data_IF_948506349124
#
_entry.id   IF_948506349124
#
_cell.length_a   1.000
_cell.length_b   1.000
_cell.length_c   1.000
_cell.angle_alpha   90.00
_cell.angle_beta   90.00
_cell.angle_gamma   90.00
#
_symmetry.space_group_name_H-M   'P 1'
#
loop_
_entity.id
_entity.type
_entity.pdbx_description
1 polymer ?
#
# COMPACT_ATOMS: atom_id res chain seq x y z
N UNK A 1 -42.62 -31.82 36.42
CA UNK A 1 -42.83 -32.15 35.48
C UNK A 1 -41.48 -32.05 34.92
N UNK A 2 -40.61 -33.48 34.91
CA UNK A 2 -40.66 -34.14 33.49
C UNK A 2 -40.18 -33.93 32.21
N UNK A 3 -39.69 -34.35 31.08
CA UNK A 3 -39.43 -35.74 31.20
C UNK A 3 -38.24 -35.93 29.86
N UNK A 4 -37.89 -36.58 29.88
CA UNK A 4 -37.10 -37.20 28.72
C UNK A 4 -37.07 -36.98 27.42
N UNK A 5 -36.12 -37.09 26.28
CA UNK A 5 -36.38 -38.14 25.29
C UNK A 5 -35.33 -37.85 24.27
N UNK A 6 -34.16 -38.78 24.12
CA UNK A 6 -33.89 -39.44 22.97
C UNK A 6 -33.92 -39.61 21.60
N UNK A 7 -32.74 -39.09 21.12
CA UNK A 7 -32.30 -40.44 20.94
C UNK A 7 -30.75 -40.32 19.64
N UNK A 8 -29.94 -41.29 20.07
CA UNK A 8 -29.11 -42.15 18.96
C UNK A 8 -29.25 -42.19 17.55
N UNK A 9 -28.39 -42.43 16.83
CA UNK A 9 -27.16 -43.20 15.82
C UNK A 9 -26.61 -42.20 15.27
N UNK A 10 -25.38 -42.83 14.68
CA UNK A 10 -25.38 -44.04 14.32
C UNK A 10 -23.29 -44.26 14.58
N UNK A 11 -23.26 -45.34 15.27
CA UNK A 11 -21.39 -45.52 15.15
C UNK A 11 -21.10 -46.62 14.23
N UNK A 12 -20.01 -46.59 14.04
CA UNK A 12 -19.03 -47.29 12.96
C UNK A 12 -17.96 -47.74 13.13
N UNK A 13 -17.22 -48.61 13.77
CA UNK A 13 -16.43 -49.58 13.99
C UNK A 13 -14.98 -49.24 14.39
N UNK A 14 -15.17 -49.58 15.99
CA UNK A 14 -13.87 -51.11 16.21
C UNK A 14 -11.90 -50.29 15.36
N UNK A 15 -11.43 -50.63 16.19
CA UNK A 15 -10.14 -51.56 16.60
C UNK A 15 -10.06 -51.97 18.13
N UNK A 16 -9.64 -52.84 17.84
CA UNK A 16 -9.51 -53.58 19.49
C UNK A 16 -8.29 -53.85 20.08
N UNK A 17 -8.37 -53.79 21.45
CA UNK A 17 -6.98 -53.71 22.46
C UNK A 17 -6.10 -54.34 22.23
N UNK A 18 -4.78 -53.03 22.43
CA UNK A 18 -3.39 -53.74 22.44
C UNK A 18 -2.71 -53.07 23.58
N UNK A 19 -2.66 -53.19 25.21
CA UNK A 19 -1.63 -52.52 25.62
C UNK A 19 -0.77 -52.84 25.55
N UNK A 20 0.20 -51.33 25.73
CA UNK A 20 1.94 -51.29 25.85
C UNK A 20 2.06 -50.08 26.56
N UNK A 21 2.64 -49.72 28.28
CA UNK A 21 2.91 -48.88 29.02
C UNK A 21 4.46 -48.53 27.91
N UNK A 22 4.53 -47.42 27.62
CA UNK A 22 5.87 -46.53 27.39
C UNK A 22 5.71 -45.28 27.32
N UNK A 23 6.43 -44.84 28.19
CA UNK A 23 6.84 -43.39 28.84
C UNK A 23 6.42 -42.07 28.03
N UNK A 24 6.32 -41.21 28.53
CA UNK A 24 6.16 -39.64 27.82
C UNK A 24 7.16 -39.37 27.07
N UNK A 25 7.77 -39.62 25.83
CA UNK A 25 9.05 -38.82 25.83
C UNK A 25 8.36 -37.59 24.56
N UNK A 26 8.37 -36.51 25.50
CA UNK A 26 7.90 -35.28 24.54
C UNK A 26 8.80 -34.84 23.57
N UNK A 27 8.47 -34.90 22.57
CA UNK A 27 8.49 -34.07 21.52
C UNK A 27 7.24 -33.62 20.25
N UNK A 28 6.10 -33.27 20.97
CA UNK A 28 5.71 -32.19 20.32
C UNK A 28 6.02 -31.21 19.86
N UNK A 29 6.49 -31.01 19.01
CA UNK A 29 6.79 -29.57 18.53
C UNK A 29 5.48 -29.00 18.52
N UNK A 30 5.58 -28.23 20.09
CA UNK A 30 4.71 -27.37 19.81
C UNK A 30 4.70 -26.47 18.93
N UNK A 31 3.55 -26.39 18.60
CA UNK A 31 3.59 -24.85 17.07
C UNK A 31 2.80 -23.92 17.94
N UNK A 32 4.07 -23.23 18.36
CA UNK A 32 3.66 -22.30 19.15
C UNK A 32 2.88 -21.10 18.33
N UNK A 33 1.85 -20.98 18.71
CA UNK A 33 0.79 -20.57 18.45
C UNK A 33 0.64 -18.97 19.54
N UNK A 34 1.66 -18.73 18.33
CA UNK A 34 1.95 -16.98 18.97
C UNK A 34 0.81 -15.64 19.17
N UNK A 35 0.17 -16.59 20.33
CA UNK A 35 -1.09 -16.06 20.58
C UNK A 35 -1.02 -14.35 21.11
N UNK A 36 -1.08 -13.43 20.56
CA UNK A 36 -1.01 -12.01 21.54
C UNK A 36 -2.45 -12.27 22.00
N UNK A 37 -1.55 -11.68 23.24
CA UNK A 37 -2.25 -11.12 24.71
C UNK A 37 -3.22 -10.32 24.05
N UNK A 38 -4.67 -10.67 24.41
CA UNK A 38 -6.15 -9.52 23.97
C UNK A 38 -5.90 -8.53 24.51
N UNK A 39 -5.34 -7.80 25.38
CA UNK A 39 -4.45 -6.47 25.38
C UNK A 39 -3.98 -5.70 24.18
N UNK A 40 -3.15 -6.29 23.20
CA UNK A 40 -2.32 -6.05 22.82
C UNK A 40 -3.01 -6.16 21.03
N UNK A 41 -4.41 -6.47 21.21
CA UNK A 41 -4.73 -6.56 19.89
C UNK A 41 -5.57 -5.44 19.15
N UNK A 42 -5.31 -5.22 17.65
CA UNK A 42 -5.92 -4.02 17.14
C UNK A 42 -7.64 -4.40 17.42
N UNK A 43 -8.37 -3.17 17.51
CA UNK A 43 -9.57 -2.89 17.74
C UNK A 43 -9.62 -2.32 16.23
N UNK A 44 -11.40 -1.84 15.98
CA UNK A 44 -11.51 -1.23 14.51
C UNK A 44 -10.93 -0.29 14.05
N UNK A 45 -11.34 0.99 15.42
CA UNK A 45 -10.54 2.34 14.51
C UNK A 45 -8.84 2.08 14.61
N UNK A 46 -8.04 0.92 14.89
CA UNK A 46 -6.55 0.91 15.06
C UNK A 46 -6.49 0.23 13.05
N UNK A 47 -7.25 -0.86 12.73
CA UNK A 47 -7.75 -1.34 11.58
C UNK A 47 -7.88 -0.76 11.16
N UNK A 48 -8.28 0.52 11.13
CA UNK A 48 -9.46 1.48 10.03
C UNK A 48 -7.75 2.41 9.54
N UNK A 49 -6.84 2.65 10.62
CA UNK A 49 -5.78 3.76 10.99
C UNK A 49 -4.90 2.73 9.76
N UNK A 50 -4.22 1.79 10.50
CA UNK A 50 -3.61 0.84 9.93
C UNK A 50 -3.89 0.72 8.43
N UNK A 51 -5.56 0.44 7.62
CA UNK A 51 -5.30 0.91 6.49
C UNK A 51 -5.17 1.63 5.37
N UNK A 52 -6.18 2.93 6.46
CA UNK A 52 -5.27 4.44 6.07
C UNK A 52 -3.98 4.48 5.77
N UNK A 53 -3.21 4.50 6.73
CA UNK A 53 -1.59 4.49 6.69
C UNK A 53 -1.01 3.76 5.50
N UNK A 54 -1.83 2.48 5.47
CA UNK A 54 -1.01 2.33 3.75
C UNK A 54 -1.26 2.68 2.75
N UNK A 55 -2.92 2.50 2.57
CA UNK A 55 -3.17 3.17 1.14
C UNK A 55 -2.87 4.94 0.92
N UNK A 56 -2.44 5.86 1.73
CA UNK A 56 -2.18 7.24 1.97
C UNK A 56 -1.02 6.95 1.33
N UNK A 57 -0.20 6.74 0.00
CA UNK A 57 1.01 7.14 -0.09
C UNK A 57 1.07 8.05 -1.30
N UNK A 58 2.62 7.92 -2.28
CA UNK A 58 2.98 8.53 -3.80
C UNK A 58 1.80 8.75 -4.46
N UNK A 59 0.89 7.52 -4.52
CA UNK A 59 -0.32 7.67 -5.18
C UNK A 59 -1.02 8.85 -5.57
N UNK A 60 -1.71 9.00 -4.52
CA UNK A 60 -2.65 10.20 -4.79
C UNK A 60 -1.63 11.89 -4.85
N UNK A 61 -0.41 11.66 -4.33
CA UNK A 61 0.35 13.03 -4.90
C UNK A 61 1.21 13.12 -6.26
N UNK A 62 1.10 11.97 -7.11
CA UNK A 62 1.64 11.52 -8.25
C UNK A 62 1.09 11.52 -9.21
N UNK A 63 -0.17 9.98 -9.30
CA UNK A 63 -0.68 9.49 -10.11
C UNK A 63 -1.80 10.28 -10.74
N UNK A 64 -1.99 11.50 -10.16
CA UNK A 64 -3.23 13.00 -10.75
C UNK A 64 -2.33 13.26 -12.02
N UNK A 65 -1.45 13.79 -12.55
CA UNK A 65 -0.52 13.50 -13.33
C UNK A 65 -0.49 12.85 -14.65
N UNK A 66 -0.37 11.61 -14.17
CA UNK A 66 -0.40 10.50 -15.12
C UNK A 66 -1.58 9.95 -15.99
N UNK A 67 -2.73 9.94 -14.61
CA UNK A 67 -4.12 9.64 -15.27
C UNK A 67 -4.67 10.92 -16.18
N UNK A 68 -4.74 11.78 -15.63
CA UNK A 68 -4.99 12.93 -16.83
C UNK A 68 -4.27 13.14 -18.22
N UNK A 69 -2.75 12.93 -17.60
CA UNK A 69 -2.36 12.99 -19.44
C UNK A 69 -2.64 12.21 -20.28
N UNK A 70 -2.67 10.61 -19.60
CA UNK A 70 -3.65 9.36 -20.27
C UNK A 70 -4.82 9.73 -20.82
N UNK A 71 -5.65 10.54 -20.07
CA UNK A 71 -7.15 10.54 -20.61
C UNK A 71 -7.40 12.16 -21.40
N UNK A 72 -6.79 13.07 -20.83
CA UNK A 72 -7.10 14.33 -21.62
C UNK A 72 -8.53 15.01 -21.33
N UNK A 73 -9.28 14.49 -20.03
CA UNK A 73 -10.47 15.16 -19.88
C UNK A 73 -10.27 14.54 -18.06
N UNK A 74 -10.63 15.67 -17.48
CA UNK A 74 -10.70 16.16 -15.97
C UNK A 74 -12.23 15.44 -15.66
N UNK A 75 -13.44 15.20 -16.00
CA UNK A 75 -14.27 14.31 -15.75
C UNK A 75 -14.44 13.13 -15.93
N UNK A 76 -13.63 12.33 -16.97
CA UNK A 76 -13.06 11.12 -16.79
C UNK A 76 -12.20 10.84 -16.44
N UNK A 77 -11.06 11.85 -15.99
CA UNK A 77 -9.96 11.37 -14.71
C UNK A 77 -10.56 11.24 -13.34
N UNK A 78 -11.43 12.06 -13.26
CA UNK A 78 -12.12 12.09 -11.86
C UNK A 78 -13.29 10.56 -12.19
N UNK A 79 -13.81 10.09 -12.60
CA UNK A 79 -14.64 8.85 -12.98
C UNK A 79 -13.73 7.91 -12.71
N UNK A 80 -12.70 7.76 -13.49
CA UNK A 80 -11.60 6.82 -12.76
C UNK A 80 -11.24 6.66 -11.26
N UNK A 81 -11.13 7.45 -10.87
CA UNK A 81 -10.79 8.02 -9.02
C UNK A 81 -12.49 7.13 -8.49
N UNK A 82 -13.19 7.62 -8.85
CA UNK A 82 -14.32 6.60 -8.59
C UNK A 82 -14.65 5.17 -8.78
N UNK A 83 -14.07 4.93 -10.30
CA UNK A 83 -14.33 3.57 -10.73
C UNK A 83 -12.83 2.53 -9.41
N UNK A 84 -12.01 3.39 -9.46
CA UNK A 84 -10.68 3.00 -8.38
C UNK A 84 -10.81 2.68 -7.69
N UNK A 85 -12.25 3.48 -6.39
CA UNK A 85 -12.42 3.16 -5.31
C UNK A 85 -14.04 2.14 -5.39
N UNK A 86 -14.78 1.88 -6.38
CA UNK A 86 -15.52 0.67 -6.50
C UNK A 86 -14.72 -0.41 -6.59
N UNK A 87 -13.45 -0.37 -7.57
CA UNK A 87 -12.72 -1.62 -7.85
C UNK A 87 -12.55 -2.53 -6.15
N UNK A 88 -11.44 -1.17 -6.00
CA UNK A 88 -11.26 -1.87 -4.44
C UNK A 88 -12.39 -2.19 -3.30
N UNK A 89 -12.91 -1.81 -3.48
CA UNK A 89 -14.45 -2.87 -2.94
C UNK A 89 -14.80 -3.92 -3.26
N UNK A 90 -14.81 -4.18 -4.82
CA UNK A 90 -15.14 -5.38 -5.10
C UNK A 90 -13.85 -6.28 -4.14
N UNK A 91 -12.70 -5.83 -4.38
CA UNK A 91 -11.41 -6.68 -4.33
C UNK A 91 -11.56 -7.15 -2.96
N UNK A 92 -11.62 -6.26 -2.10
CA UNK A 92 -12.21 -5.86 -0.60
C UNK A 92 -12.77 -7.21 -0.28
N UNK A 93 -14.33 -7.36 -0.71
CA UNK A 93 -15.79 -8.48 -0.64
C UNK A 93 -14.68 -10.06 -0.88
N UNK A 94 -13.88 -9.62 -1.98
CA UNK A 94 -13.14 -11.41 -2.05
C UNK A 94 -12.16 -11.80 -1.08
N UNK A 95 -11.37 -10.60 -0.91
CA UNK A 95 -10.58 -10.92 0.39
C UNK A 95 -10.85 -11.09 1.49
N UNK A 96 -12.53 -10.39 2.11
CA UNK A 96 -13.37 -10.62 3.32
C UNK A 96 -13.62 -12.41 3.27
N UNK A 97 -13.99 -12.89 2.55
CA UNK A 97 -14.27 -14.12 2.18
C UNK A 97 -13.44 -15.07 2.23
N UNK A 98 -12.60 -15.02 1.54
CA UNK A 98 -11.23 -15.31 2.48
C UNK A 98 -10.66 -15.41 3.48
N UNK A 99 -10.39 -14.32 4.33
CA UNK A 99 -10.02 -13.87 5.66
C UNK A 99 -11.00 -13.90 6.58
N UNK A 100 -12.14 -14.68 6.18
CA UNK A 100 -13.09 -14.76 7.38
C UNK A 100 -13.24 -16.14 7.17
N UNK A 101 -13.02 -16.88 5.78
CA UNK A 101 -12.54 -18.63 6.03
C UNK A 101 -11.11 -18.83 6.66
N UNK A 102 -10.34 -18.51 6.66
CA UNK A 102 -9.09 -18.80 6.75
C UNK A 102 -8.97 -17.64 7.47
N UNK A 103 -8.50 -17.72 8.84
CA UNK A 103 -8.52 -16.57 9.70
C UNK A 103 -6.66 -16.63 10.37
N UNK A 104 -5.63 -16.99 9.46
CA UNK A 104 -4.29 -16.80 9.62
C UNK A 104 -4.11 -15.30 8.50
N UNK A 105 -2.86 -15.25 9.53
CA UNK A 105 -1.92 -14.18 9.07
C UNK A 105 -1.09 -14.40 7.44
N UNK A 106 -1.27 -13.58 6.56
CA UNK A 106 -0.51 -14.02 5.47
C UNK A 106 -1.51 -13.83 4.15
N UNK A 107 -2.12 -13.34 4.24
CA UNK A 107 -3.05 -12.66 3.40
C UNK A 107 -3.01 -13.33 1.98
N UNK A 108 -2.74 -12.99 0.58
CA UNK A 108 -2.97 -13.93 -0.36
C UNK A 108 -2.23 -15.46 -0.71
N UNK A 109 -1.30 -15.34 0.82
CA UNK A 109 -0.23 -16.75 0.47
C UNK A 109 -1.69 -17.16 0.78
N UNK A 110 -1.99 -17.19 2.36
CA UNK A 110 -2.55 -18.90 2.80
C UNK A 110 -3.88 -19.08 1.65
N UNK A 111 -4.05 -17.66 1.08
CA UNK A 111 -5.51 -17.73 -0.07
C UNK A 111 -5.11 -18.65 -1.21
N UNK A 112 -4.05 -18.48 -1.74
CA UNK A 112 -3.81 -19.21 -3.01
C UNK A 112 -3.23 -20.09 -3.10
N UNK A 113 -2.38 -20.91 -1.56
CA UNK A 113 -2.25 -22.33 -1.21
C UNK A 113 -3.24 -23.23 -0.87
N UNK A 114 -4.60 -22.58 -0.28
CA UNK A 114 -5.94 -23.06 -0.11
C UNK A 114 -6.34 -23.70 -1.56
N UNK A 115 -6.36 -22.86 -2.24
CA UNK A 115 -6.99 -22.92 -3.87
C UNK A 115 -5.91 -23.79 -4.97
N UNK A 116 -4.94 -23.24 -5.03
CA UNK A 116 -3.92 -23.61 -5.92
C UNK A 116 -2.82 -24.57 -5.08
N UNK A 117 -3.51 -26.02 -5.35
CA UNK A 117 -3.14 -27.20 -4.21
C UNK A 117 -1.37 -27.47 -5.29
N UNK A 118 -1.73 -27.76 -6.93
CA UNK A 118 -0.97 -28.51 -7.56
C UNK A 118 -0.50 -27.25 -8.89
N UNK A 119 0.44 -27.65 -8.87
CA UNK A 119 1.60 -28.58 -8.55
C UNK A 119 2.13 -27.78 -6.35
N UNK A 120 2.68 -28.84 -5.86
CA UNK A 120 2.63 -28.40 -4.73
C UNK A 120 4.05 -27.76 -4.33
N UNK A 121 4.09 -26.22 -3.84
CA UNK A 121 4.63 -24.99 -3.51
C UNK A 121 4.42 -24.00 -4.56
N UNK A 122 3.78 -24.46 -6.32
CA UNK A 122 3.89 -23.27 -7.03
C UNK A 122 3.54 -22.25 -6.60
N UNK A 123 1.84 -22.22 -6.00
CA UNK A 123 1.75 -20.61 -5.33
C UNK A 123 2.05 -19.91 -4.79
N UNK A 124 2.78 -20.55 -3.61
CA UNK A 124 3.91 -19.95 -2.72
C UNK A 124 5.05 -19.29 -3.19
N UNK A 125 5.70 -20.28 -4.65
CA UNK A 125 7.01 -19.81 -5.28
C UNK A 125 6.27 -19.04 -5.88
N UNK A 126 5.52 -18.87 -6.76
CA UNK A 126 4.77 -17.46 -7.43
C UNK A 126 4.67 -16.05 -6.64
N UNK A 127 4.00 -16.22 -5.44
CA UNK A 127 4.43 -14.88 -4.67
C UNK A 127 5.57 -14.59 -3.57
N UNK A 128 6.20 -15.30 -3.41
CA UNK A 128 7.38 -15.56 -3.09
C UNK A 128 8.23 -14.68 -4.01
N UNK A 129 8.12 -15.50 -4.78
CA UNK A 129 9.16 -14.45 -6.14
C UNK A 129 8.63 -13.29 -6.27
N UNK A 130 7.26 -13.08 -6.41
CA UNK A 130 6.83 -11.50 -6.44
C UNK A 130 6.93 -10.66 -5.64
N UNK A 131 6.96 -11.05 -3.91
CA UNK A 131 7.17 -10.37 -2.98
C UNK A 131 8.65 -9.87 -2.75
N UNK A 132 9.49 -10.83 -2.76
CA UNK A 132 10.98 -11.01 -2.77
C UNK A 132 11.47 -10.11 -4.13
N UNK A 133 11.10 -9.99 -4.99
CA UNK A 133 11.67 -9.24 -6.03
C UNK A 133 11.16 -8.07 -6.85
N UNK A 134 9.73 -7.99 -6.36
CA UNK A 134 8.82 -6.74 -6.54
C UNK A 134 8.26 -6.14 -5.23
N UNK A 135 8.82 -6.78 -4.31
CA UNK A 135 8.23 -5.88 -2.64
C UNK A 135 9.17 -4.94 -2.20
N UNK A 136 9.34 -3.92 -3.36
CA UNK A 136 10.17 -2.78 -2.69
C UNK A 136 9.57 -1.29 -2.27
N UNK A 137 10.30 -0.47 -1.77
CA UNK A 137 9.79 1.08 -1.57
C UNK A 137 10.12 2.29 -1.96
N UNK A 138 10.68 1.57 -3.57
CA UNK A 138 11.04 2.09 -4.68
C UNK A 138 10.64 4.12 -5.28
N UNK A 139 9.05 3.59 -5.93
CA UNK A 139 8.28 4.78 -5.81
C UNK A 139 7.65 5.63 -4.59
N UNK A 140 8.24 5.54 -3.29
CA UNK A 140 7.51 6.07 -2.38
C UNK A 140 9.33 7.04 -1.84
N UNK A 141 10.24 6.26 -1.83
CA UNK A 141 11.39 6.97 -1.72
C UNK A 141 12.19 8.04 -2.77
N UNK A 142 11.84 7.56 -3.95
CA UNK A 142 12.00 8.37 -4.93
C UNK A 142 11.35 9.73 -4.93
N UNK A 143 10.27 9.63 -5.23
CA UNK A 143 8.70 10.57 -4.32
C UNK A 143 9.46 11.49 -3.43
N UNK A 144 9.73 11.29 -1.87
CA UNK A 144 10.57 11.36 -0.79
C UNK A 144 11.17 12.68 -1.62
N UNK A 145 12.61 12.39 -2.33
CA UNK A 145 13.51 12.94 -2.74
C UNK A 145 12.88 14.10 -4.12
N UNK A 146 11.91 13.85 -4.78
CA UNK A 146 12.15 14.56 -5.43
C UNK A 146 11.11 16.02 -4.88
N UNK A 147 9.61 15.93 -3.55
CA UNK A 147 9.38 16.51 -2.89
C UNK A 147 10.56 17.44 -1.72
N UNK A 148 11.55 17.12 -1.36
CA UNK A 148 12.42 17.10 -1.22
C UNK A 148 12.93 18.40 -1.53
N UNK A 149 13.70 17.70 -2.80
CA UNK A 149 14.40 18.96 -3.63
C UNK A 149 13.37 20.02 -4.00
N UNK A 150 12.20 19.86 -4.78
CA UNK A 150 11.25 20.59 -4.62
C UNK A 150 10.98 21.94 -3.72
N UNK A 151 10.83 21.25 -2.57
CA UNK A 151 10.85 22.13 -1.17
C UNK A 151 12.00 23.53 -0.92
N UNK A 152 12.87 22.52 -1.31
CA UNK A 152 14.53 23.44 -1.13
C UNK A 152 14.65 24.09 -2.37
N UNK A 153 13.49 24.91 -3.54
CA UNK A 153 13.99 25.48 -4.55
C UNK A 153 14.45 25.02 -5.55
N UNK A 154 14.53 24.19 -5.91
CA UNK A 154 14.95 23.58 -7.54
C UNK A 154 13.87 23.77 -8.24
N UNK A 155 14.19 23.75 -9.43
CA UNK A 155 12.96 24.01 -10.50
C UNK A 155 13.17 22.30 -10.95
N UNK A 156 13.84 21.52 -11.03
CA UNK A 156 13.95 20.39 -11.77
C UNK A 156 14.14 19.33 -11.28
N UNK A 157 13.72 18.57 -9.74
CA UNK A 157 13.36 18.24 -8.68
C UNK A 157 13.24 16.19 -9.09
N UNK A 158 14.62 16.45 -9.89
CA UNK A 158 14.74 14.50 -10.83
C UNK A 158 16.37 14.53 -10.87
N UNK A 159 16.20 13.08 -11.24
CA UNK A 159 17.70 13.17 -11.56
C UNK A 159 18.34 11.72 -10.10
N UNK A 160 20.03 12.42 -10.71
CA UNK A 160 20.86 11.36 -9.20
C UNK A 160 20.60 12.29 -7.87
N UNK A 161 20.37 13.46 -7.83
CA UNK A 161 20.41 13.81 -6.78
C UNK A 161 18.71 13.74 -5.86
N UNK A 162 18.12 13.36 -6.45
CA UNK A 162 16.84 13.13 -6.13
C UNK A 162 17.04 11.03 -5.51
N UNK A 163 17.20 11.00 -6.05
CA UNK A 163 17.95 9.39 -6.02
C UNK A 163 18.95 8.79 -4.63
N UNK A 164 19.80 9.80 -4.76
CA UNK A 164 20.92 9.96 -2.98
C UNK A 164 19.88 10.44 -2.42
N UNK A 165 18.88 11.38 -2.40
CA UNK A 165 18.14 11.61 -1.01
C UNK A 165 17.05 10.34 -1.06
N UNK A 166 16.60 9.78 -2.01
CA UNK A 166 15.64 8.61 -1.86
C UNK A 166 16.60 7.38 -1.38
N UNK A 167 17.68 6.89 -1.40
CA UNK A 167 18.56 6.08 -0.88
C UNK A 167 18.80 6.48 0.59
N UNK A 168 19.11 7.43 0.82
CA UNK A 168 18.84 7.84 2.46
C UNK A 168 17.90 7.60 3.13
N UNK A 169 16.28 7.93 2.32
CA UNK A 169 15.20 7.83 2.87
C UNK A 169 15.33 6.08 3.45
N UNK A 170 15.25 5.24 2.11
CA UNK A 170 15.04 4.00 2.51
C UNK A 170 15.58 3.45 3.83
N UNK A 171 17.59 4.09 3.29
CA UNK A 171 18.42 3.50 4.67
C UNK A 171 17.71 3.99 5.89
N UNK A 172 17.54 5.34 6.39
CA UNK A 172 16.79 5.32 7.27
C UNK A 172 16.01 4.63 7.78
N UNK A 173 14.74 4.71 6.90
CA UNK A 173 13.96 3.52 7.30
C UNK A 173 14.23 1.69 7.88
N UNK A 174 14.89 1.38 6.96
CA UNK A 174 15.67 0.24 7.73
C UNK A 174 16.22 0.15 8.68
N UNK A 175 17.46 1.20 8.85
CA UNK A 175 17.99 1.35 10.05
C UNK A 175 17.22 1.41 11.48
N UNK A 176 16.19 2.41 10.85
CA UNK A 176 15.49 2.95 12.48
C UNK A 176 14.72 1.28 12.78
N UNK A 177 13.93 0.43 11.81
CA UNK A 177 13.32 -0.24 12.06
C UNK A 177 14.35 -1.58 12.21
N UNK A 178 15.65 -2.03 12.42
CA UNK A 178 16.44 -2.58 12.74
C UNK A 178 17.03 -2.20 14.08
N UNK A 179 17.35 -0.82 14.27
CA UNK A 179 18.26 -0.90 15.59
C UNK A 179 17.23 -0.40 16.74
N UNK A 180 16.23 0.36 16.63
CA UNK A 180 15.22 0.77 17.41
C UNK A 180 13.76 0.53 16.60
N UNK A 181 13.36 -0.83 16.98
CA UNK A 181 12.09 -0.91 16.13
C UNK A 181 10.98 -0.33 17.16
N UNK A 182 10.94 -0.13 18.07
CA UNK A 182 9.50 0.31 18.88
C UNK A 182 9.60 1.90 18.25
N UNK A 183 10.58 3.01 18.05
CA UNK A 183 10.37 4.29 17.85
C UNK A 183 10.26 4.00 15.87
N UNK A 184 10.58 3.08 15.01
CA UNK A 184 10.11 2.86 14.15
C UNK A 184 8.52 2.55 13.88
N UNK A 185 7.70 1.81 15.02
CA UNK A 185 6.45 1.78 14.89
C UNK A 185 5.83 3.05 15.56
N UNK A 186 6.22 3.64 16.58
CA UNK A 186 5.92 5.08 17.04
C UNK A 186 6.14 6.08 15.66
N UNK A 187 7.20 5.92 14.71
CA UNK A 187 6.91 7.49 13.57
C UNK A 187 6.10 7.28 13.07
N UNK A 188 6.29 6.10 12.32
CA UNK A 188 5.21 5.64 10.97
C UNK A 188 3.68 5.79 11.18
N UNK A 189 3.39 5.64 12.77
CA UNK A 189 2.10 5.73 13.40
C UNK A 189 1.66 7.07 13.35
N UNK A 190 2.39 7.65 13.98
CA UNK A 190 2.25 9.34 13.66
C UNK A 190 2.45 10.32 12.48
N UNK A 191 3.16 9.73 11.92
CA UNK A 191 3.29 10.24 10.42
C UNK A 191 2.40 9.74 9.68
N UNK A 192 1.41 8.11 10.32
CA UNK A 192 0.60 8.14 9.53
C UNK A 192 -0.92 8.83 9.07
N UNK A 193 -0.98 9.28 10.80
CA UNK A 193 -2.12 10.44 11.22
C UNK A 193 -1.47 11.82 10.23
N UNK A 194 -0.33 12.50 10.57
CA UNK A 194 -0.23 13.68 9.57
C UNK A 194 -0.45 13.42 8.33
N UNK A 195 -0.36 11.75 7.51
CA UNK A 195 -0.83 11.69 6.16
C UNK A 195 -2.26 12.26 6.04
N UNK A 196 -3.13 12.13 6.66
CA UNK A 196 -4.75 12.18 7.05
C UNK A 196 -4.33 13.81 6.78
N UNK A 197 -3.94 14.22 7.88
CA UNK A 197 -3.98 16.31 8.09
C UNK A 197 -3.95 16.54 6.69
N UNK A 198 -2.78 16.26 6.21
CA UNK A 198 -2.03 17.04 4.93
C UNK A 198 -3.30 16.67 4.28
N UNK A 199 -3.66 15.59 3.73
CA UNK A 199 -4.62 15.33 2.63
C UNK A 199 -6.13 16.36 2.64
N UNK A 200 -6.50 16.26 3.70
CA UNK A 200 -7.64 17.25 4.68
C UNK A 200 -7.34 18.59 3.94
N UNK A 201 -6.02 19.18 4.60
CA UNK A 201 -5.40 20.30 3.97
C UNK A 201 -5.24 20.94 2.72
N UNK A 202 -5.30 19.93 1.72
CA UNK A 202 -5.13 20.02 0.35
C UNK A 202 -6.67 19.91 0.10
N UNK A 203 -7.23 19.22 0.78
CA UNK A 203 -9.18 19.36 0.24
C UNK A 203 -9.68 20.53 0.81
N UNK A 204 -9.07 20.73 1.75
CA UNK A 204 -9.97 22.29 2.47
C UNK A 204 -9.11 23.36 1.72
N UNK A 205 -8.01 23.55 0.90
CA UNK A 205 -7.46 24.48 0.22
C UNK A 205 -8.29 24.75 -1.53
N UNK A 206 -8.61 23.24 -1.38
CA UNK A 206 -9.05 23.16 -2.77
C UNK A 206 -10.36 23.79 -2.91
N UNK A 207 -11.45 23.73 -2.52
CA UNK A 207 -12.14 24.41 -1.91
C UNK A 207 -12.87 25.77 -1.73
N UNK A 208 -11.43 26.34 -1.13
CA UNK A 208 -10.66 27.76 -1.18
C UNK A 208 -10.29 28.61 -2.12
N UNK A 209 -10.02 27.49 -3.55
CA UNK A 209 -9.58 27.99 -4.77
C UNK A 209 -10.51 27.82 -5.61
N UNK A 210 -11.46 27.32 -5.15
CA UNK A 210 -12.97 27.21 -6.13
C UNK A 210 -13.70 28.15 -5.57
N UNK A 211 -13.40 28.37 -4.83
CA UNK A 211 -13.90 30.66 -4.51
C UNK A 211 -13.10 30.86 -4.66
N UNK A 212 -12.53 31.01 -5.51
CA UNK A 212 -11.37 32.11 -6.03
C UNK A 212 -10.11 32.51 -5.54
N UNK A 213 -9.93 31.88 -4.31
CA UNK A 213 -8.73 32.40 -3.84
C UNK A 213 -7.66 31.59 -3.80
N UNK A 214 -7.14 31.85 -5.00
CA UNK A 214 -5.78 31.56 -5.75
C UNK A 214 -4.64 32.37 -5.38
N UNK A 215 -3.24 31.89 -6.50
CA UNK A 215 -2.56 33.13 -6.62
C UNK A 215 -2.49 32.97 -8.26
N UNK A 216 -2.65 32.49 -8.73
CA UNK A 216 -2.23 32.41 -10.19
C UNK A 216 -4.23 32.45 -10.67
N UNK A 217 -4.39 32.23 -11.94
CA UNK A 217 -5.38 32.83 -12.76
C UNK A 217 -6.33 31.74 -12.91
N UNK A 218 -7.37 31.60 -12.88
CA UNK A 218 -8.39 30.74 -12.92
C UNK A 218 -8.00 29.67 -14.08
N UNK A 219 -7.81 28.19 -13.47
CA UNK A 219 -7.36 27.22 -14.85
C UNK A 219 -8.80 26.49 -15.60
N UNK A 220 -10.37 27.37 -15.28
CA UNK A 220 -11.13 27.23 -16.00
C UNK A 220 -11.43 25.60 -16.45
N UNK A 221 -10.69 24.92 -15.90
CA UNK A 221 -10.52 23.18 -15.93
C UNK A 221 -12.23 22.71 -15.98
N UNK A 222 -13.13 23.31 -15.11
CA UNK A 222 -14.28 22.61 -14.89
C UNK A 222 -15.50 23.13 -15.82
N UNK A 223 -15.34 23.70 -16.92
CA UNK A 223 -16.04 24.19 -17.93
C UNK A 223 -16.73 23.58 -18.77
N UNK A 224 -15.84 22.73 -19.31
CA UNK A 224 -16.10 21.75 -20.24
C UNK A 224 -15.43 20.32 -19.32
N UNK A 225 -15.14 20.10 -18.20
CA UNK A 225 -15.24 19.02 -17.61
C UNK A 225 -14.73 17.29 -18.66
N UNK A 226 -15.81 17.07 -19.30
CA UNK A 226 -15.72 15.74 -19.77
C UNK A 226 -15.24 16.10 -21.02
N UNK A 227 -14.69 17.31 -22.18
CA UNK A 227 -14.24 17.73 -23.09
C UNK A 227 -13.00 16.68 -22.94
N UNK A 228 -12.70 15.82 -23.99
CA UNK A 228 -11.27 15.33 -24.74
C UNK A 228 -10.85 16.30 -25.29
N UNK A 229 -9.31 16.51 -24.51
CA UNK A 229 -8.49 17.47 -25.14
C UNK A 229 -6.99 17.07 -25.62
N UNK A 230 -6.52 17.35 -26.44
CA UNK A 230 -5.10 17.00 -27.12
C UNK A 230 -4.59 17.75 -26.85
N UNK A 231 -3.21 17.60 -26.20
CA UNK A 231 -2.40 19.60 -25.83
C UNK A 231 -1.07 18.45 -25.63
N UNK A 232 -0.11 19.72 -25.01
CA UNK A 232 1.58 18.71 -24.91
C UNK A 232 1.78 18.19 -23.78
N UNK A 233 1.93 17.16 -23.89
CA UNK A 233 1.76 16.26 -22.65
C UNK A 233 0.67 15.10 -22.72
N UNK A 234 -0.59 15.51 -22.90
CA UNK A 234 -2.06 15.03 -22.51
C UNK A 234 -2.85 14.67 -23.88
N UNK A 235 -3.33 14.01 -23.97
CA UNK A 235 -4.79 13.20 -24.86
C UNK A 235 -4.49 12.27 -25.74
N UNK A 236 -3.85 11.48 -25.88
CA UNK A 236 -3.50 10.62 -26.32
C UNK A 236 -4.71 9.15 -26.53
N UNK A 237 -5.07 9.44 -26.12
CA UNK A 237 -6.41 8.46 -25.75
C UNK A 237 -6.32 7.12 -26.15
N UNK A 238 -7.29 6.25 -26.37
CA UNK A 238 -7.09 4.46 -26.55
C UNK A 238 -6.82 3.79 -25.49
N UNK A 239 -7.24 2.60 -25.78
CA UNK A 239 -7.36 1.95 -24.89
C UNK A 239 -6.33 1.30 -23.71
N UNK A 240 -5.09 2.10 -24.83
CA UNK A 240 -3.65 1.71 -23.77
C UNK A 240 -3.73 2.71 -22.57
N UNK A 241 -3.96 3.82 -22.93
CA UNK A 241 -3.46 5.06 -22.61
C UNK A 241 -4.81 4.51 -21.00
N UNK A 242 -6.37 4.12 -21.44
CA UNK A 242 -6.74 3.95 -20.24
C UNK A 242 -6.38 2.87 -19.52
N UNK A 243 -5.81 1.82 -20.20
CA UNK A 243 -5.62 0.87 -19.22
C UNK A 243 -4.08 1.27 -18.30
N UNK A 244 -3.56 2.23 -18.68
CA UNK A 244 -2.44 2.38 -17.86
C UNK A 244 -3.20 3.63 -16.61
N UNK A 245 -4.19 4.35 -17.30
CA UNK A 245 -4.72 5.55 -15.97
C UNK A 245 -5.36 4.09 -14.85
N UNK A 246 -5.88 3.28 -15.39
CA UNK A 246 -6.27 2.57 -14.57
C UNK A 246 -5.47 1.78 -13.51
N UNK A 247 -4.28 1.26 -14.28
CA UNK A 247 -3.39 0.97 -13.17
C UNK A 247 -2.55 1.72 -12.64
N UNK A 248 -2.32 2.90 -12.64
CA UNK A 248 -2.17 4.15 -12.00
C UNK A 248 -2.85 4.20 -10.58
N UNK A 249 -4.43 4.09 -11.09
CA UNK A 249 -5.37 4.21 -9.91
C UNK A 249 -5.52 3.01 -9.28
N UNK A 250 -5.23 1.79 -9.76
CA UNK A 250 -4.88 0.78 -8.68
C UNK A 250 -3.83 0.77 -7.74
N UNK A 251 -2.49 1.14 -8.39
CA UNK A 251 -1.44 1.59 -7.71
C UNK A 251 -1.94 2.69 -6.24
N UNK A 252 -2.62 3.75 -6.44
CA UNK A 252 -2.84 4.68 -5.57
C UNK A 252 -4.13 3.90 -4.54
N UNK A 253 -4.97 2.85 -4.95
CA UNK A 253 -5.33 2.35 -3.61
C UNK A 253 -4.84 1.34 -3.01
N UNK A 254 -3.68 0.59 -3.39
CA UNK A 254 -3.33 -0.17 -2.92
C UNK A 254 -2.93 0.08 -1.65
N UNK A 255 -2.73 -1.45 -1.18
CA UNK A 255 -2.46 -0.72 0.67
C UNK A 255 -3.41 -1.43 1.59
N UNK A 256 -4.50 -1.71 1.48
CA UNK A 256 -5.90 -2.12 1.59
C UNK A 256 -5.73 -3.46 2.51
N UNK A 257 -5.16 -4.47 1.32
CA UNK A 257 -4.87 -5.65 1.32
C UNK A 257 -3.92 -5.85 3.15
N UNK A 258 -3.12 -5.22 4.00
CA UNK A 258 -2.43 -5.31 4.90
C UNK A 258 -3.49 -5.19 6.37
N UNK A 259 -4.61 -5.50 6.24
CA UNK A 259 -4.98 -6.12 7.34
C UNK A 259 -5.49 -7.84 7.24
N UNK A 260 -5.40 -8.08 5.93
CA UNK A 260 -5.47 -9.76 5.90
C UNK A 260 -3.82 -9.87 6.56
N UNK A 261 -2.65 -9.26 6.61
CA UNK A 261 -1.58 -9.82 6.83
C UNK A 261 -1.54 -9.56 8.33
N UNK A 262 -2.20 -8.82 9.35
CA UNK A 262 -2.21 -8.94 10.90
C UNK A 262 -3.38 -9.45 11.71
N UNK A 263 -4.37 -10.51 10.76
CA UNK A 263 -5.57 -10.87 11.09
C UNK A 263 -5.27 -11.25 12.37
N UNK A 264 -4.24 -12.17 12.97
CA UNK A 264 -4.21 -12.79 13.99
C UNK A 264 -4.53 -11.93 14.99
N UNK A 265 -3.69 -10.70 14.74
CA UNK A 265 -3.45 -9.58 15.58
C UNK A 265 -4.95 -8.68 16.20
N UNK A 266 -5.74 -9.03 15.39
CA UNK A 266 -6.89 -8.13 15.61
C UNK A 266 -8.01 -8.40 16.38
N UNK A 267 -8.79 -7.90 17.16
CA UNK A 267 -9.71 -8.19 18.33
C UNK A 267 -10.55 -8.56 17.12
N UNK A 268 -11.36 -9.73 17.68
CA UNK A 268 -12.65 -10.24 17.00
C UNK A 268 -12.25 -9.87 15.60
N UNK A 269 -11.56 -10.95 14.98
CA UNK A 269 -11.16 -9.94 13.31
C UNK A 269 -12.12 -9.89 12.37
N UNK A 270 -13.59 -11.03 12.58
CA UNK A 270 -14.26 -10.91 11.39
C UNK A 270 -15.53 -9.75 11.42
N UNK A 271 -15.71 -9.06 12.86
CA UNK A 271 -16.07 -8.17 12.94
C UNK A 271 -14.96 -6.62 12.57
N UNK A 272 -14.16 -6.55 13.36
CA UNK A 272 -13.29 -5.37 12.95
C UNK A 272 -12.98 -5.74 11.94
N UNK A 273 -12.84 -6.46 10.08
CA UNK A 273 -12.53 -6.78 9.07
C UNK A 273 -13.25 -6.01 8.38
N UNK A 274 -14.69 -6.26 8.84
CA UNK A 274 -16.37 -5.99 8.15
C UNK A 274 -16.57 -4.46 8.33
N UNK A 275 -16.00 -3.68 9.37
CA UNK A 275 -16.62 -2.54 9.75
C UNK A 275 -15.10 -1.42 9.43
N UNK A 276 -13.99 -2.19 9.76
CA UNK A 276 -12.68 -1.40 9.60
C UNK A 276 -12.33 -1.34 8.08
N UNK A 277 -12.22 -2.18 6.95
CA UNK A 277 -11.71 -2.56 6.03
C UNK A 277 -12.95 -1.19 4.71
N UNK A 278 -14.09 -1.36 4.97
CA UNK A 278 -15.24 -0.60 4.29
C UNK A 278 -15.14 0.96 4.59
N UNK A 279 -14.65 0.96 5.62
CA UNK A 279 -14.79 2.52 6.73
C UNK A 279 -13.21 3.29 5.69
N UNK A 280 -12.38 2.55 5.89
CA UNK A 280 -11.23 3.04 5.32
C UNK A 280 -11.13 2.85 4.40
N UNK A 281 -11.89 2.46 3.20
CA UNK A 281 -11.75 2.06 1.48
C UNK A 281 -12.50 3.49 1.53
N UNK A 282 -13.89 3.82 1.82
CA UNK A 282 -14.91 4.51 1.36
C UNK A 282 -13.96 6.01 1.53
N UNK A 283 -13.63 5.93 3.38
CA UNK A 283 -13.05 7.56 3.64
C UNK A 283 -12.33 7.85 2.50
N UNK A 284 -11.08 6.60 2.28
CA UNK A 284 -9.75 7.41 0.92
C UNK A 284 -10.23 7.36 -0.10
N UNK A 285 -11.46 6.35 -0.77
CA UNK A 285 -12.10 7.29 -2.34
C UNK A 285 -12.46 8.73 -2.09
N UNK A 286 -13.21 8.99 -1.10
CA UNK A 286 -13.38 10.72 -0.71
C UNK A 286 -12.58 11.01 -0.91
N UNK A 287 -11.30 10.91 0.21
CA UNK A 287 -10.66 12.18 -0.06
C UNK A 287 -9.34 11.76 -1.38
N UNK A 288 -9.34 10.93 -1.87
CA UNK A 288 -8.85 10.84 -3.11
C UNK A 288 -8.91 12.09 -4.09
N UNK A 289 -10.97 11.46 -4.39
CA UNK A 289 -12.13 12.67 -5.84
C UNK A 289 -11.62 13.43 -4.79
N UNK A 290 -11.86 14.42 -4.08
CA UNK A 290 -12.04 15.48 -3.69
C UNK A 290 -10.41 16.08 -3.75
N UNK A 291 -9.46 15.29 -3.31
CA UNK A 291 -7.91 16.30 -3.34
C UNK A 291 -7.82 16.40 -5.12
N UNK A 292 -8.01 15.28 -5.81
CA UNK A 292 -8.26 15.27 -7.28
C UNK A 292 -8.93 16.74 -7.87
N UNK A 293 -10.10 16.80 -7.20
CA UNK A 293 -10.93 18.22 -7.64
C UNK A 293 -10.03 19.59 -7.12
N UNK A 294 -9.06 19.07 -5.98
CA UNK A 294 -8.32 20.45 -5.33
C UNK A 294 -7.65 20.54 -6.45
N UNK A 295 -6.90 19.41 -7.14
CA UNK A 295 -5.50 19.97 -7.88
C UNK A 295 -6.15 20.18 -9.48
N UNK A 296 -7.59 19.83 -10.20
CA UNK A 296 -7.86 20.60 -10.93
C UNK A 296 -8.45 22.24 -10.59
N UNK A 297 -8.87 22.27 -9.59
CA UNK A 297 -9.57 23.97 -8.98
C UNK A 297 -8.26 25.03 -9.01
N UNK A 298 -6.73 25.13 -9.07
CA UNK A 298 -5.59 25.60 -8.83
C UNK A 298 -4.33 24.92 -10.07
N UNK A 299 -4.61 24.09 -10.63
CA UNK A 299 -3.47 23.42 -11.64
C UNK A 299 -4.08 24.14 -12.55
N UNK A 300 -3.23 24.66 -14.08
CA UNK A 300 -3.42 24.41 -15.19
C UNK A 300 -3.29 22.75 -15.61
N UNK A 301 -4.18 22.85 -16.71
CA UNK A 301 -4.10 21.33 -17.57
C UNK A 301 -3.06 20.83 -17.81
N UNK A 302 -2.05 21.69 -18.81
CA UNK A 302 -0.79 21.53 -18.97
C UNK A 302 0.17 21.37 -18.02
N UNK A 303 0.51 22.03 -16.98
CA UNK A 303 0.82 21.73 -16.19
C UNK A 303 0.55 20.67 -14.81
N UNK A 304 -0.25 20.50 -15.11
CA UNK A 304 -1.26 19.09 -14.27
C UNK A 304 -0.36 18.13 -15.08
N UNK A 305 -0.39 18.00 -16.31
CA UNK A 305 0.08 16.72 -16.86
C UNK A 305 1.62 15.96 -17.28
N UNK A 306 2.35 17.32 -16.63
CA UNK A 306 3.32 17.59 -17.11
C UNK A 306 4.21 17.10 -15.96
N UNK A 307 3.13 17.76 -14.31
CA UNK A 307 4.17 17.63 -13.22
C UNK A 307 4.70 16.37 -12.43
N UNK A 308 4.55 14.95 -12.93
CA UNK A 308 4.75 13.45 -12.69
C UNK A 308 4.72 13.55 -11.24
N UNK A 309 5.82 13.80 -10.42
CA UNK A 309 5.58 13.29 -9.31
C UNK A 309 5.30 14.07 -8.21
N UNK A 310 5.34 15.98 -8.36
CA UNK A 310 5.36 17.15 -7.75
C UNK A 310 3.50 17.50 -7.48
N UNK A 311 2.44 16.72 -8.55
CA UNK A 311 1.25 17.60 -8.39
C UNK A 311 1.27 18.61 -7.01
N UNK A 312 1.17 17.77 -6.05
CA UNK A 312 0.64 18.51 -4.58
C UNK A 312 1.69 19.66 -4.35
N UNK A 313 3.03 19.56 -4.67
CA UNK A 313 3.80 20.63 -4.91
C UNK A 313 3.17 22.15 -5.73
N UNK A 314 3.04 21.77 -7.05
CA UNK A 314 2.52 22.59 -8.03
C UNK A 314 1.15 23.16 -7.40
N UNK A 315 0.28 22.78 -6.72
CA UNK A 315 -0.74 22.95 -5.70
C UNK A 315 -0.76 24.01 -4.92
N UNK A 316 0.66 23.46 -4.13
CA UNK A 316 0.95 24.38 -3.10
C UNK A 316 1.59 25.46 -3.50
N UNK A 317 1.67 26.07 -4.49
CA UNK A 317 2.61 26.93 -5.13
C UNK A 317 1.63 27.94 -5.89
N UNK A 318 0.80 27.66 -6.10
CA UNK A 318 -0.59 28.44 -7.00
C UNK A 318 -1.75 28.74 -5.50
N UNK A 319 -1.48 27.83 -4.47
CA UNK A 319 -2.92 28.59 -3.65
C UNK A 319 -1.82 29.49 -2.44
N UNK A 320 -0.49 29.17 -1.88
CA UNK A 320 0.06 29.88 -1.60
C UNK A 320 1.08 31.17 -1.83
N UNK A 321 1.28 30.66 -2.97
CA UNK A 321 2.30 31.57 -3.60
C UNK A 321 4.14 30.78 -3.46
N UNK A 322 5.26 32.20 -3.28
CA UNK A 322 6.52 31.10 -3.46
C UNK A 322 6.97 32.08 -2.27
N UNK A 323 6.59 32.40 -1.14
CA UNK A 323 6.49 33.06 0.27
C UNK A 323 7.23 31.64 0.45
N UNK A 324 8.56 31.51 1.60
CA UNK A 324 9.82 30.98 1.88
C UNK A 324 8.60 29.44 2.68
N UNK A 325 7.56 29.82 3.65
CA UNK A 325 6.61 29.13 3.94
C UNK A 325 6.26 28.45 2.77
N UNK A 326 5.41 29.12 1.91
CA UNK A 326 4.62 27.99 0.59
C UNK A 326 5.28 27.10 0.02
N UNK A 327 7.20 27.73 0.25
CA UNK A 327 7.77 26.53 -0.60
C UNK A 327 8.04 25.50 0.20
N UNK A 328 8.14 25.60 1.68
CA UNK A 328 8.23 24.54 2.22
C UNK A 328 7.50 23.23 2.69
N UNK A 329 5.76 23.84 2.12
CA UNK A 329 4.61 22.79 1.71
C UNK A 329 4.72 21.74 1.66
N UNK A 330 6.00 21.57 0.33
CA UNK A 330 5.74 19.84 -0.19
C UNK A 330 6.56 19.07 0.48
N UNK A 331 7.66 19.62 1.20
CA UNK A 331 8.06 19.15 2.44
C UNK A 331 6.98 17.90 3.18
N UNK A 332 6.12 18.42 3.49
CA UNK A 332 4.98 17.75 4.17
C UNK A 332 4.72 16.03 3.45
N UNK A 333 4.81 16.66 1.87
CA UNK A 333 4.64 15.34 0.89
C UNK A 333 5.61 14.73 1.24
N UNK A 334 6.27 14.94 1.38
CA UNK A 334 7.83 14.08 1.57
C UNK A 334 7.61 13.14 2.51
N UNK A 335 7.34 14.03 3.89
CA UNK A 335 7.42 13.52 5.34
C UNK A 335 6.08 12.26 5.38
N UNK A 336 4.96 12.85 4.35
CA UNK A 336 4.18 11.16 3.89
C UNK A 336 4.98 10.32 3.28
N UNK A 337 5.57 10.46 2.33
CA UNK A 337 6.16 9.43 1.41
C UNK A 337 7.04 8.56 1.96
N UNK A 338 7.66 9.25 3.18
CA UNK A 338 8.69 8.52 4.46
C UNK A 338 7.74 8.19 5.09
N UNK A 339 6.52 8.35 6.08
CA UNK A 339 5.59 7.14 6.73
C UNK A 339 5.40 6.17 5.79
N UNK A 340 5.10 6.24 4.41
CA UNK A 340 5.03 4.75 3.87
C UNK A 340 6.25 4.23 3.65
N UNK A 341 7.50 4.43 3.61
CA UNK A 341 8.32 3.82 3.27
C UNK A 341 8.67 3.25 4.46
N UNK A 342 8.62 3.53 6.01
CA UNK A 342 8.52 2.71 6.93
C UNK A 342 7.80 2.04 7.03
N UNK A 343 6.36 2.23 6.82
CA UNK A 343 5.31 1.06 6.86
C UNK A 343 5.44 -0.04 5.85
N UNK A 344 5.67 0.28 4.61
CA UNK A 344 6.28 -0.67 3.38
C UNK A 344 7.24 -1.86 4.34
N UNK A 345 8.53 -0.93 4.59
CA UNK A 345 9.39 -1.80 4.83
C UNK A 345 9.53 -2.67 6.24
N UNK A 346 8.59 -2.14 7.04
CA UNK A 346 7.64 -2.70 8.10
C UNK A 346 7.36 -4.29 7.83
N UNK A 347 6.14 -3.99 6.68
CA UNK A 347 5.38 -4.90 6.44
C UNK A 347 6.24 -6.33 5.75
N UNK A 348 6.87 -5.38 4.56
CA UNK A 348 7.86 -6.48 4.14
C UNK A 348 8.78 -7.47 4.60
N UNK A 349 9.64 -7.26 5.44
CA UNK A 349 10.93 -7.54 5.77
C UNK A 349 10.00 -8.68 7.22
N UNK A 350 8.70 -8.59 7.34
CA UNK A 350 7.86 -9.98 8.14
C UNK A 350 7.79 -10.76 7.38
N UNK A 351 6.92 -10.32 6.13
CA UNK A 351 6.85 -11.54 5.41
C UNK A 351 7.69 -12.15 4.27
N UNK A 352 9.06 -11.30 4.07
CA UNK A 352 10.65 -12.21 4.08
C UNK A 352 10.79 -13.23 5.19
N UNK A 353 10.71 -12.53 6.13
CA UNK A 353 11.48 -13.43 7.45
C UNK A 353 10.66 -14.49 7.39
N UNK A 354 8.99 -14.48 7.09
CA UNK A 354 8.25 -15.75 7.09
C UNK A 354 8.42 -16.62 6.08
N UNK A 355 8.80 -16.54 4.92
CA UNK A 355 9.29 -16.83 3.68
C UNK A 355 10.08 -17.66 4.00
N UNK A 356 11.19 -17.18 4.89
CA UNK A 356 12.40 -16.94 5.23
C UNK A 356 12.92 -18.40 6.22
N UNK A 357 11.67 -18.49 7.07
CA UNK A 357 10.91 -19.88 8.40
C UNK A 357 10.81 -20.95 7.34
N UNK A 358 10.32 -20.93 6.43
CA UNK A 358 9.37 -21.65 5.42
C UNK A 358 10.55 -22.24 4.81
N UNK A 359 11.93 -21.77 4.47
CA UNK A 359 13.06 -22.64 3.78
C UNK A 359 12.61 -21.76 2.15
N UNK A 360 11.99 -21.13 2.01
CA UNK A 360 11.95 -20.44 0.67
C UNK A 360 12.74 -19.84 -0.04
N UNK A 361 13.94 -19.37 0.68
CA UNK A 361 14.81 -18.34 0.55
C UNK A 361 16.51 -18.77 0.38
N UNK A 362 17.36 -19.01 0.14
CA UNK A 362 18.67 -19.69 0.22
C UNK A 362 19.31 -18.99 1.16
N UNK A 363 19.76 -19.50 1.79
CA UNK A 363 20.35 -19.01 3.58
C UNK A 363 19.28 -18.66 4.52
N UNK A 364 17.89 -19.22 4.67
CA UNK A 364 17.29 -18.98 5.21
C UNK A 364 17.36 -18.97 6.56
N UNK A 365 17.98 -19.71 7.30
CA UNK A 365 18.44 -19.13 8.47
C UNK A 365 18.96 -17.82 9.06
N UNK A 366 19.56 -17.34 8.09
CA UNK A 366 20.45 -15.76 7.85
C UNK A 366 18.89 -14.60 8.37
N UNK A 367 18.00 -15.14 6.16
CA UNK A 367 16.69 -14.07 6.56
C UNK A 367 15.60 -14.37 8.01
N UNK A 368 15.83 -15.51 8.49
CA UNK A 368 14.79 -16.00 9.34
C UNK A 368 15.15 -14.59 11.05
N UNK A 369 16.11 -14.73 10.96
CA UNK A 369 17.13 -14.16 12.04
C UNK A 369 16.31 -12.77 13.05
N UNK A 370 16.14 -13.18 13.93
CA UNK A 370 15.80 -11.53 14.78
C UNK A 370 17.05 -10.59 15.80
N UNK A 371 18.39 -11.66 15.40
CA UNK A 371 19.70 -10.68 15.78
C UNK A 371 19.99 -10.29 15.28
N UNK A 372 20.72 -8.80 15.31
CA UNK A 372 21.20 -8.75 17.33
C UNK A 372 19.54 -7.96 18.04
N UNK A 373 19.25 -7.31 17.38
CA UNK A 373 18.33 -6.02 17.93
C UNK A 373 16.59 -6.91 18.21
N UNK A 374 16.51 -7.65 17.84
CA UNK A 374 15.25 -8.35 18.31
C UNK A 374 14.18 -7.83 17.51
N UNK A 375 14.62 -7.85 16.26
CA UNK A 375 14.36 -7.14 14.84
C UNK A 375 14.48 -7.94 13.01
N UNK A 376 13.86 -8.00 12.37
CA UNK A 376 14.62 -8.85 11.36
C UNK A 376 15.55 -8.35 10.22
N UNK A 377 16.67 -7.95 10.73
CA UNK A 377 17.03 -6.88 10.15
C UNK A 377 17.52 -7.23 9.21
N UNK A 378 18.29 -8.85 8.97
CA UNK A 378 18.79 -9.51 7.68
C UNK A 378 17.42 -9.38 6.50
N UNK A 379 15.91 -9.33 7.18
CA UNK A 379 15.09 -9.36 6.23
C UNK A 379 14.63 -8.12 5.69
N UNK A 380 14.65 -7.11 6.55
CA UNK A 380 14.95 -5.71 5.95
C UNK A 380 15.97 -5.56 5.49
N UNK A 381 16.88 -5.78 5.10
CA UNK A 381 18.63 -5.63 3.90
C UNK A 381 18.18 -6.13 3.13
N UNK A 382 17.29 -7.29 2.98
CA UNK A 382 16.66 -7.75 1.57
C UNK A 382 15.92 -7.00 1.13
N UNK A 383 15.16 -6.09 1.40
CA UNK A 383 13.95 -4.93 1.09
C UNK A 383 14.67 -3.86 0.92
N UNK A 384 16.09 -3.71 1.42
CA UNK A 384 16.67 -2.80 0.90
C UNK A 384 16.87 -2.56 -0.33
N UNK A 385 17.86 -3.92 -0.57
CA UNK A 385 18.96 -4.11 -1.82
C UNK A 385 17.34 -4.40 -3.03
N UNK A 386 17.03 -4.93 -2.99
CA UNK A 386 16.35 -4.76 -4.19
C UNK A 386 15.96 -3.44 -3.82
N UNK A 387 14.71 -2.47 -3.39
CA UNK A 387 14.37 -1.14 -3.50
C UNK A 387 15.60 -0.29 -3.97
N UNK A 388 17.06 0.07 -3.65
CA UNK A 388 18.06 0.44 -3.67
C UNK A 388 18.07 0.14 -5.44
N UNK A 389 18.55 -0.63 -6.12
CA UNK A 389 18.41 -1.96 -7.20
C UNK A 389 17.42 -1.30 -8.04
N UNK A 390 16.14 -1.01 -8.10
CA UNK A 390 14.90 -0.80 -8.52
C UNK A 390 15.39 0.85 -8.71
N UNK A 391 15.50 1.22 -7.30
CA UNK A 391 15.83 3.03 -7.68
C UNK A 391 17.33 2.87 -8.89
N UNK A 392 18.38 2.92 -8.59
CA UNK A 392 19.95 3.06 -8.97
C UNK A 392 19.94 2.06 -10.72
N UNK A 393 19.05 1.02 -10.59
CA UNK A 393 19.38 0.62 -12.09
C UNK A 393 18.42 1.15 -13.10
N UNK A 394 17.80 1.71 -13.51
CA UNK A 394 16.89 2.18 -14.25
C UNK A 394 17.85 3.68 -14.67
N UNK A 395 17.90 3.78 -16.12
CA UNK A 395 18.87 5.36 -16.41
C UNK A 395 18.48 6.42 -15.56
N UNK A 396 18.91 7.53 -15.34
CA UNK A 396 18.36 8.84 -14.80
C UNK A 396 17.40 9.52 -15.79
N UNK A 397 16.24 9.89 -15.07
CA UNK A 397 15.09 10.19 -15.96
C UNK A 397 13.87 9.90 -15.26
N UNK A 398 12.43 10.46 -15.96
CA UNK A 398 11.44 9.89 -15.12
C UNK A 398 11.20 8.27 -15.27
N UNK A 399 11.63 7.73 -13.90
CA UNK A 399 11.34 6.49 -14.06
C UNK A 399 10.16 6.22 -12.95
N UNK A 400 9.25 6.87 -12.51
CA UNK A 400 8.02 6.69 -11.36
C UNK A 400 7.54 5.89 -12.10
N UNK A 401 6.56 6.37 -13.47
CA UNK A 401 5.66 5.12 -13.77
C UNK A 401 6.16 3.86 -13.64
N UNK A 402 7.26 3.68 -14.59
CA UNK A 402 8.12 2.63 -14.73
C UNK A 402 8.59 1.71 -13.49
N UNK A 403 8.10 2.13 -11.95
CA UNK A 403 8.78 1.77 -10.96
C UNK A 403 7.42 0.95 -10.58
N UNK A 404 6.52 1.93 -10.55
CA UNK A 404 4.77 2.01 -10.13
C UNK A 404 4.16 0.96 -11.22
N UNK A 405 4.51 1.02 -12.45
CA UNK A 405 3.67 -0.22 -12.92
C UNK A 405 4.60 -1.46 -13.09
N UNK A 406 5.82 -1.84 -12.96
CA UNK A 406 6.96 -3.05 -12.07
C UNK A 406 6.39 -3.33 -10.69
N UNK A 407 6.37 -2.49 -10.10
CA UNK A 407 5.46 -3.21 -8.75
C UNK A 407 4.00 -3.54 -8.85
N UNK A 408 2.90 -2.91 -10.03
CA UNK A 408 1.61 -3.22 -9.56
C UNK A 408 0.91 -4.01 -11.11
N UNK A 409 1.99 -4.54 -11.91
CA UNK A 409 1.52 -5.15 -12.90
C UNK A 409 1.46 -7.04 -12.08
N UNK A 410 2.72 -7.26 -11.81
CA UNK A 410 2.79 -8.52 -10.78
C UNK A 410 1.60 -8.70 -9.74
N UNK A 411 1.54 -7.61 -8.75
CA UNK A 411 0.13 -7.76 -8.07
C UNK A 411 -0.97 -7.90 -8.34
N UNK A 412 -1.64 -7.56 -9.85
CA UNK A 412 -2.46 -7.30 -10.20
C UNK A 412 -2.64 -8.98 -10.90
N UNK A 413 -2.07 -9.54 -11.37
CA UNK A 413 -1.97 -10.69 -11.62
C UNK A 413 -2.33 -11.68 -10.20
N UNK A 414 -1.13 -11.53 -9.07
CA UNK A 414 -1.72 -12.21 -8.09
C UNK A 414 -3.17 -12.02 -7.29
N UNK A 415 -4.00 -10.66 -7.09
CA UNK A 415 -5.10 -10.61 -6.96
C UNK A 415 -5.85 -11.07 -8.49
N UNK A 416 -5.69 -11.10 -9.15
CA UNK A 416 -6.38 -12.11 -10.57
C UNK A 416 -6.75 -13.26 -10.11
N UNK A 417 -5.31 -14.28 -9.96
CA UNK A 417 -5.42 -15.83 -9.66
C UNK A 417 -5.91 -15.56 -8.17
N UNK A 418 -6.28 -14.52 -6.90
CA UNK A 418 -6.55 -14.87 -5.64
C UNK A 418 -8.47 -14.86 -6.27
N UNK A 419 -8.69 -13.87 -6.78
CA UNK A 419 -9.95 -13.80 -7.50
C UNK A 419 -10.86 -15.18 -7.99
N UNK A 420 -9.78 -15.15 -8.84
CA UNK A 420 -10.55 -16.52 -10.09
C UNK A 420 -10.77 -18.25 -8.90
N UNK A 421 -9.62 -17.82 -7.76
CA UNK A 421 -9.45 -19.08 -6.94
C UNK A 421 -10.80 -18.72 -6.15
N UNK A 422 -12.33 -18.10 -6.09
CA UNK A 422 -13.31 -17.96 -5.45
C UNK A 422 -14.33 -18.39 -5.95
N UNK A 423 -14.00 -18.57 -7.44
CA UNK A 423 -15.24 -19.44 -8.54
C UNK A 423 -14.49 -20.73 -8.66
#
# INVERSE_FOLDING_TARGET
>A
MADRKETQAFDGLRHDDISDERPDNGSTIDAQNFAYSEDRKIGITGAVFLILNKMIGTGIFSTPSSIFAATGSVGISLMLWVIGGFLTFCGLSVFLEFGLAIPRSGGEKNYLERVYRRPRYLATCVLASQMILLGFSSGNSLAFGRYILFASGRETPDGWEARGIAVTCVTFAVLMHSVTPKWGIRLFNVLGVFKVVILLFIVFSGFAALAGHRRVPNPHNFDNAFRIEDGDGYGGGGAYAYSNALLNIIYSYKGWENANYVVSELKHPKKTLAIAAPIAIGGVTILYVLANVAYFAAIPKSDLAKSEVIVAGLFFRNIFGESAAARSLPAFVALSNLGNVLAVSFAHARLNQELAKEGMLPFSRFWASNKPFNAPASALFLHWIVTVVVLLAPPAGPAYNFIVNLYTYPGSWINGFVTAGLI
#
